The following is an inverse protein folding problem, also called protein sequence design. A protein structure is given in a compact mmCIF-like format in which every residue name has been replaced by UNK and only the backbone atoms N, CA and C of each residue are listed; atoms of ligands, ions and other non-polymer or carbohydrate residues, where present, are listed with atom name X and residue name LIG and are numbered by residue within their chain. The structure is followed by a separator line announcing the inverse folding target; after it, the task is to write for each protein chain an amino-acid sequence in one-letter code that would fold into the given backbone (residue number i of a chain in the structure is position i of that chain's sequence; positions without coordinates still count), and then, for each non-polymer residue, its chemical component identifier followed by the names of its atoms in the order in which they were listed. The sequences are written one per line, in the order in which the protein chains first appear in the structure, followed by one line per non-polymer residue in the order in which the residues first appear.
data_IF_209190490419
#
_entry.id   IF_209190490419
#
_cell.length_a   1.000
_cell.length_b   1.000
_cell.length_c   1.000
_cell.angle_alpha   90.00
_cell.angle_beta   90.00
_cell.angle_gamma   90.00
#
_symmetry.space_group_name_H-M   'P 1'
#
loop_
_entity.id
_entity.type
_entity.pdbx_description
1 polymer ?
#
# COMPACT_ATOMS: atom_id res chain seq x y z
N UNK A 1 32.50 -0.11 -15.65
CA UNK A 1 31.25 -0.97 -15.45
C UNK A 1 31.17 -2.21 -16.02
N UNK A 2 31.56 -2.47 -17.60
CA UNK A 2 31.57 -3.32 -18.33
C UNK A 2 33.15 -4.17 -17.75
N UNK A 3 34.01 -3.70 -18.30
CA UNK A 3 35.46 -4.35 -17.81
C UNK A 3 35.38 -4.62 -16.20
N UNK A 4 34.74 -4.05 -15.48
CA UNK A 4 34.92 -3.89 -13.83
C UNK A 4 33.96 -4.87 -12.88
N UNK A 5 32.34 -4.66 -13.42
CA UNK A 5 31.77 -5.09 -12.94
C UNK A 5 31.02 -6.39 -14.02
N UNK A 6 31.08 -6.24 -15.10
CA UNK A 6 30.80 -7.52 -16.09
C UNK A 6 29.59 -7.20 -17.05
N UNK A 7 29.01 -6.10 -16.12
CA UNK A 7 27.36 -5.47 -16.88
C UNK A 7 27.46 -5.10 -18.29
N UNK A 8 26.59 -5.75 -18.73
CA UNK A 8 26.24 -5.41 -20.16
C UNK A 8 25.07 -4.11 -20.34
N UNK A 9 25.80 -2.82 -21.39
CA UNK A 9 24.56 -2.37 -21.41
C UNK A 9 23.02 -3.18 -21.97
N UNK A 10 21.95 -3.06 -21.47
CA UNK A 10 20.49 -2.89 -21.47
C UNK A 10 20.04 -2.21 -22.92
N UNK A 11 20.06 -2.84 -24.28
CA UNK A 11 19.37 -1.79 -25.33
C UNK A 11 17.83 -2.16 -25.60
N UNK A 12 17.14 -0.92 -25.53
CA UNK A 12 15.70 -1.26 -25.37
C UNK A 12 15.56 -0.56 -27.35
N UNK A 13 14.48 -1.65 -27.53
CA UNK A 13 13.77 -1.24 -29.11
C UNK A 13 12.74 0.36 -28.68
N UNK A 14 12.62 0.84 -28.64
CA UNK A 14 11.80 2.11 -28.50
C UNK A 14 11.46 2.50 -29.61
N UNK A 15 10.35 2.98 -29.40
CA UNK A 15 9.15 3.69 -30.88
C UNK A 15 9.92 5.01 -31.00
N UNK A 16 10.04 5.17 -32.35
CA UNK A 16 10.99 6.54 -32.87
C UNK A 16 10.30 8.01 -32.72
N UNK A 17 9.09 7.51 -32.40
CA UNK A 17 8.13 8.89 -31.84
C UNK A 17 8.13 9.19 -30.95
N UNK A 18 8.73 8.99 -29.88
CA UNK A 18 8.78 8.99 -28.37
C UNK A 18 10.15 10.01 -27.98
N UNK A 19 10.66 10.91 -29.41
CA UNK A 19 12.33 11.06 -29.57
C UNK A 19 13.08 11.34 -28.41
N UNK A 20 13.46 9.99 -27.80
CA UNK A 20 14.11 9.61 -26.65
C UNK A 20 15.28 9.52 -27.92
N UNK A 21 16.92 9.86 -26.86
CA UNK A 21 17.99 9.79 -27.82
C UNK A 21 18.96 8.77 -27.31
N UNK A 22 19.27 7.86 -27.92
CA UNK A 22 20.04 6.85 -27.64
C UNK A 22 21.41 7.43 -27.61
N UNK A 23 22.14 7.15 -26.83
CA UNK A 23 23.23 7.43 -26.37
C UNK A 23 24.47 6.37 -26.46
N UNK A 24 25.72 6.47 -25.96
CA UNK A 24 26.73 5.36 -25.82
C UNK A 24 26.20 4.25 -24.64
N UNK A 25 25.55 5.19 -23.58
CA UNK A 25 25.43 4.73 -22.28
C UNK A 25 24.17 4.47 -21.65
N UNK A 26 23.43 5.11 -22.32
CA UNK A 26 21.45 4.87 -21.87
C UNK A 26 20.71 5.68 -23.00
N UNK A 27 19.82 6.09 -22.19
CA UNK A 27 18.86 7.14 -23.00
C UNK A 27 18.67 8.59 -22.42
N UNK A 28 18.73 9.72 -23.19
CA UNK A 28 18.77 11.04 -22.92
C UNK A 28 17.10 11.75 -23.50
N UNK A 29 16.50 11.60 -22.44
CA UNK A 29 15.34 12.53 -23.04
C UNK A 29 15.25 13.90 -22.68
N UNK A 30 15.58 14.47 -23.85
CA UNK A 30 15.91 16.13 -23.43
C UNK A 30 14.26 17.04 -23.56
N UNK A 31 14.26 18.26 -22.97
CA UNK A 31 13.02 18.65 -22.19
C UNK A 31 12.56 19.37 -23.65
N UNK A 32 13.37 19.93 -24.52
CA UNK A 32 12.57 20.29 -26.31
C UNK A 32 12.45 18.94 -27.12
N UNK A 33 12.47 17.83 -26.74
CA UNK A 33 12.04 16.67 -27.67
C UNK A 33 11.15 16.02 -26.79
N UNK A 34 10.68 15.69 -25.93
CA UNK A 34 9.70 15.04 -24.76
C UNK A 34 9.29 15.74 -23.90
N UNK A 35 8.05 15.39 -23.52
CA UNK A 35 7.67 17.08 -22.66
C UNK A 35 7.87 16.07 -21.49
N UNK A 36 9.00 16.99 -20.75
CA UNK A 36 9.17 16.50 -19.40
C UNK A 36 10.31 17.71 -19.46
N UNK A 37 10.42 17.04 -17.48
CA UNK A 37 11.84 18.54 -17.20
C UNK A 37 13.21 17.97 -17.80
N UNK A 38 13.62 16.72 -18.38
CA UNK A 38 14.59 16.32 -19.13
C UNK A 38 15.14 15.12 -17.77
N UNK A 39 15.40 14.15 -18.44
CA UNK A 39 16.38 12.87 -17.61
C UNK A 39 16.94 11.82 -18.56
N UNK A 40 17.90 10.95 -17.46
CA UNK A 40 18.63 9.97 -18.18
C UNK A 40 18.04 8.94 -17.97
N UNK A 41 18.04 7.62 -18.90
CA UNK A 41 17.84 6.17 -18.06
C UNK A 41 18.66 5.32 -19.11
N UNK A 42 19.67 4.41 -17.74
CA UNK A 42 20.10 3.20 -18.68
C UNK A 42 19.73 2.41 -17.49
N UNK A 43 19.22 1.17 -18.55
CA UNK A 43 19.66 -0.50 -17.77
C UNK A 43 20.75 -1.02 -18.64
N UNK A 44 20.85 -2.21 -16.97
CA UNK A 44 22.18 -2.97 -17.47
C UNK A 44 22.11 -4.32 -16.89
N UNK A 45 22.35 -5.33 -17.85
CA UNK A 45 22.45 -6.85 -18.24
C UNK A 45 23.20 -7.14 -17.09
N UNK A 46 22.78 -7.95 -15.53
CA UNK A 46 23.89 -8.32 -14.72
C UNK A 46 23.89 -10.39 -15.56
N UNK A 47 25.19 -10.62 -15.54
CA UNK A 47 25.30 -12.28 -16.05
C UNK A 47 24.91 -13.16 -15.06
N UNK A 48 24.51 -14.13 -15.28
CA UNK A 48 24.10 -15.28 -14.62
C UNK A 48 25.37 -15.39 -13.74
N UNK A 49 25.30 -15.92 -12.37
CA UNK A 49 25.74 -16.78 -11.90
C UNK A 49 26.55 -16.09 -10.51
N UNK A 50 26.19 -14.63 -10.82
CA UNK A 50 26.43 -13.98 -9.41
C UNK A 50 25.32 -14.04 -8.24
N UNK A 51 25.90 -14.75 -7.53
CA UNK A 51 25.02 -15.27 -6.43
C UNK A 51 25.11 -14.12 -5.07
N UNK A 52 24.20 -13.51 -4.84
CA UNK A 52 24.01 -12.99 -3.57
C UNK A 52 24.12 -13.81 -2.55
N UNK A 53 24.70 -13.83 -1.93
CA UNK A 53 24.66 -14.62 -0.62
C UNK A 53 23.87 -13.75 0.55
N UNK A 54 22.64 -14.14 0.39
CA UNK A 54 21.89 -13.54 1.37
C UNK A 54 22.27 -14.01 3.08
N UNK A 55 23.25 -13.11 3.46
CA UNK A 55 23.66 -13.72 5.05
C UNK A 55 22.49 -14.58 5.92
N UNK A 56 22.88 -15.32 6.41
CA UNK A 56 21.78 -16.18 7.24
C UNK A 56 21.31 -14.99 8.37
N UNK A 57 20.00 -14.58 8.12
CA UNK A 57 19.89 -13.52 9.63
C UNK A 57 19.71 -14.47 10.68
N UNK A 58 19.84 -13.81 11.84
CA UNK A 58 19.55 -13.59 13.40
C UNK A 58 18.11 -14.19 12.83
N UNK A 59 17.45 -15.29 14.26
CA UNK A 59 16.35 -15.64 14.32
C UNK A 59 15.23 -14.26 14.13
N UNK A 60 14.19 -14.49 13.19
CA UNK A 60 13.19 -13.44 13.02
C UNK A 60 12.70 -12.98 14.71
N UNK A 61 12.77 -11.69 15.04
CA UNK A 61 12.06 -10.38 15.57
C UNK A 61 10.42 -10.65 15.73
N UNK A 62 9.90 -11.28 14.09
CA UNK A 62 8.58 -11.31 13.65
C UNK A 62 7.27 -12.15 14.53
N UNK A 63 6.63 -11.46 15.29
CA UNK A 63 5.85 -12.64 16.05
C UNK A 63 3.94 -12.55 15.03
N UNK A 64 4.27 -13.89 14.10
CA UNK A 64 3.38 -14.24 13.56
C UNK A 64 2.12 -14.65 14.39
N UNK A 65 0.93 -13.68 13.38
CA UNK A 65 -0.34 -13.75 13.88
C UNK A 65 -0.84 -15.45 14.64
N UNK A 66 -1.48 -15.74 15.91
CA UNK A 66 -1.87 -17.12 15.97
C UNK A 66 -3.30 -17.17 14.79
N UNK A 67 -3.86 -18.57 14.65
CA UNK A 67 -5.30 -18.96 14.31
C UNK A 67 -6.03 -18.15 14.39
N UNK A 68 -6.02 -17.83 15.71
CA UNK A 68 -7.30 -17.49 16.48
C UNK A 68 -7.14 -15.67 16.12
N UNK A 69 -6.07 -15.04 16.38
CA UNK A 69 -6.30 -13.87 15.75
C UNK A 69 -6.40 -13.84 14.04
N UNK A 70 -5.78 -14.61 13.00
CA UNK A 70 -6.11 -14.79 11.78
C UNK A 70 -7.43 -14.60 11.53
N UNK A 71 -8.20 -15.50 12.41
CA UNK A 71 -9.92 -15.64 11.85
C UNK A 71 -10.32 -14.45 12.18
N UNK A 72 -9.88 -13.08 12.95
CA UNK A 72 -10.46 -12.11 12.84
C UNK A 72 -10.82 -11.14 11.88
N UNK A 73 -9.26 -11.51 10.54
CA UNK A 73 -9.22 -10.38 9.78
C UNK A 73 -10.00 -10.84 8.44
N UNK A 74 -10.45 -12.16 8.54
CA UNK A 74 -11.02 -12.68 7.43
C UNK A 74 -12.55 -12.53 6.88
N UNK A 75 -13.12 -11.57 7.75
CA UNK A 75 -14.17 -11.10 7.59
C UNK A 75 -14.19 -9.71 7.19
N UNK A 76 -12.90 -8.74 6.83
CA UNK A 76 -12.06 -7.91 6.23
C UNK A 76 -11.45 -7.83 4.95
N UNK A 77 -10.58 -8.59 4.46
CA UNK A 77 -9.67 -9.70 3.73
C UNK A 77 -11.14 -9.77 2.55
N UNK A 78 -10.58 -9.90 1.37
CA UNK A 78 -10.26 -10.73 0.42
C UNK A 78 -9.65 -12.13 0.26
N UNK A 79 -10.09 -12.93 -0.05
CA UNK A 79 -9.76 -14.29 -0.29
C UNK A 79 -8.35 -14.57 -1.33
N UNK A 80 -7.54 -14.98 -1.54
CA UNK A 80 -6.71 -15.44 -2.36
C UNK A 80 -5.28 -14.78 -2.61
N UNK A 81 -4.78 -13.34 -1.61
CA UNK A 81 -3.88 -13.14 -2.03
C UNK A 81 -2.47 -13.82 -1.05
N UNK A 82 -2.59 -14.72 -0.37
CA UNK A 82 -1.48 -15.39 0.47
C UNK A 82 -0.44 -14.71 1.05
N UNK A 83 -1.49 -14.51 1.88
CA UNK A 83 -1.11 -12.92 2.88
C UNK A 83 -0.52 -13.64 4.57
N UNK A 84 0.44 -13.58 4.89
CA UNK A 84 1.83 -13.69 5.92
C UNK A 84 1.32 -12.43 7.13
N UNK A 85 0.43 -12.57 8.11
CA UNK A 85 0.60 -11.48 8.89
C UNK A 85 1.28 -11.58 10.02
N UNK A 86 1.72 -10.52 10.68
CA UNK A 86 2.42 -10.52 11.86
C UNK A 86 2.20 -9.48 13.27
N UNK A 87 2.23 -8.90 14.35
CA UNK A 87 1.88 -7.49 15.27
C UNK A 87 3.19 -7.44 15.32
N UNK A 88 3.13 -6.27 15.65
CA UNK A 88 4.14 -6.03 16.69
C UNK A 88 3.26 -5.51 18.15
N UNK A 89 4.63 -5.37 19.15
CA UNK A 89 3.93 -5.34 20.95
C UNK A 89 2.73 -4.75 21.09
N UNK A 90 2.57 -3.77 20.34
CA UNK A 90 1.17 -2.82 21.03
C UNK A 90 0.40 -3.33 19.99
N UNK A 91 0.35 -4.41 19.22
CA UNK A 91 -0.64 -5.37 18.34
C UNK A 91 -1.58 -4.02 17.11
N UNK A 92 -0.25 -3.92 16.70
CA UNK A 92 -0.72 -3.73 15.36
C UNK A 92 -0.10 -4.80 14.54
N UNK A 93 -0.80 -4.81 13.27
CA UNK A 93 -0.86 -6.12 12.40
C UNK A 93 -0.99 -5.41 11.08
N UNK A 94 0.27 -6.30 10.63
CA UNK A 94 1.13 -6.30 9.20
C UNK A 94 0.84 -7.12 8.49
N UNK A 95 0.74 -6.51 7.45
CA UNK A 95 1.03 -8.28 6.06
C UNK A 95 1.27 -7.82 4.99
N UNK A 96 2.07 -9.06 4.38
CA UNK A 96 2.59 -8.72 2.99
C UNK A 96 2.54 -10.03 1.92
N UNK A 97 2.29 -10.50 0.68
CA UNK A 97 2.43 -11.77 0.41
C UNK A 97 3.70 -12.84 0.99
N UNK A 98 3.41 -13.80 0.99
CA UNK A 98 3.81 -14.60 1.90
C UNK A 98 5.38 -15.03 1.01
N UNK A 99 5.41 -14.60 -0.51
CA UNK A 99 6.99 -15.07 -1.41
C UNK A 99 7.82 -13.84 -1.21
N UNK A 100 7.75 -12.64 -0.36
CA UNK A 100 7.80 -11.38 -0.09
C UNK A 100 8.34 -11.44 1.34
N UNK A 101 7.87 -12.99 2.34
CA UNK A 101 8.51 -12.84 3.92
C UNK A 101 10.09 -12.94 4.02
N UNK A 102 10.62 -13.57 3.13
CA UNK A 102 12.13 -14.20 3.32
C UNK A 102 12.97 -13.36 3.48
N UNK A 103 12.57 -12.55 2.34
CA UNK A 103 13.06 -11.30 2.11
C UNK A 103 12.72 -9.99 3.00
N UNK A 104 11.81 -9.89 3.09
CA UNK A 104 11.67 -9.05 4.15
C UNK A 104 12.26 -8.94 5.35
N UNK A 105 12.43 -10.28 6.17
CA UNK A 105 13.23 -10.71 7.16
C UNK A 105 14.56 -10.42 7.10
N UNK A 106 15.04 -10.72 5.80
CA UNK A 106 16.40 -10.44 5.21
C UNK A 106 16.55 -9.01 5.75
N UNK A 107 15.90 -8.20 5.33
CA UNK A 107 15.95 -6.85 4.97
C UNK A 107 15.97 -6.03 6.24
N UNK A 108 15.06 -6.76 7.59
CA UNK A 108 14.39 -6.10 8.87
C UNK A 108 15.55 -6.40 9.61
N UNK A 109 16.61 -7.57 9.36
CA UNK A 109 17.94 -8.15 10.34
C UNK A 109 18.53 -7.53 10.09
N UNK A 110 19.09 -6.68 8.56
CA UNK A 110 20.23 -6.45 8.37
C UNK A 110 19.88 -4.37 8.80
N UNK A 111 18.90 -4.46 8.32
CA UNK A 111 18.71 -2.97 7.99
C UNK A 111 18.02 -2.23 9.40
N UNK A 112 18.40 -1.13 10.18
CA UNK A 112 17.87 -0.10 11.48
C UNK A 112 16.30 0.13 11.08
N UNK A 113 16.10 0.92 9.78
CA UNK A 113 14.79 1.03 9.82
C UNK A 113 14.12 0.88 8.75
N UNK A 114 13.54 -0.33 8.57
CA UNK A 114 12.89 -0.66 7.44
C UNK A 114 11.04 -1.00 7.53
N UNK A 115 10.44 -0.11 7.11
CA UNK A 115 8.52 -0.47 6.94
C UNK A 115 8.85 -1.51 6.34
N UNK A 116 8.33 -2.72 6.55
CA UNK A 116 8.01 -4.02 6.09
C UNK A 116 6.32 -4.02 5.86
N UNK A 117 5.83 -4.69 4.18
CA UNK A 117 4.36 -4.69 4.65
C UNK A 117 3.45 -3.49 4.75
N UNK A 118 2.17 -3.71 4.90
CA UNK A 118 1.28 -2.87 4.60
C UNK A 118 0.33 -2.90 6.38
N UNK A 119 -0.07 -1.68 7.31
CA UNK A 119 -0.73 -2.33 8.31
C UNK A 119 -2.04 -2.15 8.01
N UNK A 120 -2.71 -3.43 8.25
CA UNK A 120 -3.91 -3.51 8.39
C UNK A 120 -4.69 -2.78 9.33
N UNK A 121 -4.12 -2.88 10.77
CA UNK A 121 -5.24 -2.38 11.42
C UNK A 121 -4.18 -2.42 13.22
N UNK A 122 -5.06 -3.06 14.01
CA UNK A 122 -4.79 -3.15 15.49
C UNK A 122 -6.16 -4.33 15.98
N UNK A 123 -5.02 -5.42 16.63
CA UNK A 123 -5.59 -5.90 17.87
C UNK A 123 -5.74 -5.46 19.05
N UNK A 124 -6.91 -4.77 19.44
CA UNK A 124 -7.08 -5.12 21.10
C UNK A 124 -8.22 -6.34 21.41
N UNK A 125 -7.62 -7.62 22.14
CA UNK A 125 -8.18 -8.58 22.47
C UNK A 125 -8.75 -9.38 21.06
N UNK A 126 -9.91 -9.72 21.38
CA UNK A 126 -11.27 -10.14 20.55
C UNK A 126 -11.30 -9.40 19.23
N UNK A 127 -11.25 -7.33 19.50
CA UNK A 127 -11.41 -6.69 18.37
C UNK A 127 -10.76 -5.96 17.67
N UNK A 128 -10.74 -6.48 16.40
CA UNK A 128 -9.92 -5.67 15.22
C UNK A 128 -10.33 -4.35 14.57
N UNK A 129 -9.31 -3.26 14.97
CA UNK A 129 -9.58 -1.57 14.53
C UNK A 129 -8.77 -1.74 13.60
N UNK A 130 -9.27 -1.37 12.25
CA UNK A 130 -9.09 -1.30 11.08
C UNK A 130 -8.40 0.14 10.93
N UNK A 131 -6.98 -0.16 10.43
CA UNK A 131 -6.17 0.80 9.97
C UNK A 131 -7.09 1.83 8.62
N UNK A 132 -6.52 3.02 8.44
CA UNK A 132 -6.83 3.45 7.20
C UNK A 132 -6.09 3.57 6.15
N UNK A 133 -4.80 2.63 5.96
CA UNK A 133 -4.35 2.23 4.75
C UNK A 133 -5.55 0.56 4.79
N UNK A 134 -5.62 0.21 4.90
CA UNK A 134 -6.72 -1.10 4.50
C UNK A 134 -7.94 -0.46 4.19
N UNK A 135 -8.28 0.53 4.02
CA UNK A 135 -9.12 1.05 3.23
C UNK A 135 -8.61 1.36 2.24
N UNK A 136 -7.85 1.46 1.83
CA UNK A 136 -7.13 2.28 0.30
C UNK A 136 -6.52 1.01 -0.18
N UNK A 137 -6.50 -0.10 0.90
CA UNK A 137 -5.90 -1.61 0.13
C UNK A 137 -6.59 -2.19 -0.95
N UNK A 138 -5.90 -3.17 -2.13
CA UNK A 138 -6.69 -3.91 -3.23
C UNK A 138 -7.12 -5.16 -1.89
N UNK A 139 -6.56 -5.30 -0.77
CA UNK A 139 -6.75 -6.27 -0.37
C UNK A 139 -7.96 -6.58 0.82
N UNK A 140 -8.70 -5.16 0.75
CA UNK A 140 -9.89 -4.99 1.79
C UNK A 140 -11.11 -6.29 0.52
N UNK A 141 -12.18 -6.96 0.92
CA UNK A 141 -12.61 -7.22 0.58
C UNK A 141 -13.87 -5.91 -0.32
N UNK A 142 -13.61 -6.32 -1.39
CA UNK A 142 -14.97 -5.42 -2.39
C UNK A 142 -16.00 -5.23 -1.79
N UNK A 143 -16.59 -6.38 -1.52
CA UNK A 143 -17.79 -6.40 -1.01
C UNK A 143 -18.21 -6.24 0.08
N UNK A 144 -17.29 -5.50 1.03
CA UNK A 144 -16.93 -5.33 2.42
C UNK A 144 -18.26 -3.68 2.49
N UNK A 145 -19.17 -3.61 3.24
CA UNK A 145 -20.04 -2.80 3.57
C UNK A 145 -19.69 -1.36 3.86
N UNK A 146 -20.24 -0.79 2.52
CA UNK A 146 -19.66 0.85 2.26
C UNK A 146 -20.89 1.48 1.47
N UNK A 147 -21.11 2.90 1.74
CA UNK A 147 -21.61 3.93 0.99
C UNK A 147 -21.02 4.85 -0.17
N UNK A 148 -22.01 4.64 -1.19
CA UNK A 148 -21.14 5.69 -2.15
C UNK A 148 -21.54 6.98 -2.03
N UNK A 149 -20.33 8.11 -1.55
CA UNK A 149 -21.18 9.16 -1.53
C UNK A 149 -21.58 9.96 -3.19
N UNK A 150 -22.12 11.20 -3.12
CA UNK A 150 -22.21 12.07 -3.89
C UNK A 150 -20.51 13.18 -3.47
N UNK A 151 -20.34 13.55 -4.65
CA UNK A 151 -19.39 14.63 -4.69
C UNK A 151 -19.27 15.24 -3.64
N UNK A 152 -20.30 15.76 -2.93
CA UNK A 152 -20.16 16.93 -1.62
C UNK A 152 -19.83 16.43 -0.91
N UNK A 153 -20.78 15.22 -0.26
CA UNK A 153 -20.31 14.65 1.19
C UNK A 153 -19.14 13.61 0.57
N UNK A 154 -18.63 13.14 0.16
CA UNK A 154 -16.97 12.85 -0.67
C UNK A 154 -16.03 14.06 -0.40
N UNK A 155 -16.28 14.79 0.07
CA UNK A 155 -15.39 16.39 -0.16
C UNK A 155 -15.41 16.84 1.27
N UNK A 156 -16.39 16.91 2.29
CA UNK A 156 -16.84 17.22 3.51
C UNK A 156 -16.08 15.78 4.16
N UNK A 157 -16.49 14.48 3.71
CA UNK A 157 -15.81 13.20 4.53
C UNK A 157 -14.25 13.58 4.75
N UNK A 158 -13.55 13.74 3.46
CA UNK A 158 -12.30 14.33 3.24
C UNK A 158 -11.91 15.73 4.54
N UNK A 159 -12.52 16.24 4.52
CA UNK A 159 -12.29 17.45 5.38
C UNK A 159 -12.67 17.35 6.69
N UNK A 160 -13.00 15.79 7.24
CA UNK A 160 -13.37 15.49 8.26
C UNK A 160 -14.63 15.98 9.29
N UNK A 161 -15.61 16.43 8.23
CA UNK A 161 -16.41 16.81 8.79
C UNK A 161 -17.83 15.72 9.04
N UNK A 162 -18.72 16.12 9.95
CA UNK A 162 -19.69 15.91 10.24
C UNK A 162 -20.81 15.15 8.68
N UNK A 163 -21.13 14.05 8.81
CA UNK A 163 -21.96 13.66 7.49
C UNK A 163 -23.21 12.95 7.90
N UNK A 164 -24.23 13.75 7.63
CA UNK A 164 -25.07 13.04 7.62
C UNK A 164 -25.70 11.82 6.19
N UNK A 165 -25.85 10.79 6.73
CA UNK A 165 -26.12 9.36 5.38
C UNK A 165 -27.14 8.89 6.28
N UNK A 166 -28.36 7.87 5.53
CA UNK A 166 -28.95 6.92 6.46
C UNK A 166 -28.22 5.91 6.82
N UNK A 167 -28.44 5.90 7.80
CA UNK A 167 -27.87 4.41 9.02
C UNK A 167 -28.50 3.07 8.53
N UNK A 168 -29.86 3.28 8.27
CA UNK A 168 -30.49 2.39 8.39
C UNK A 168 -29.94 0.81 7.59
N UNK A 169 -29.12 0.18 8.31
CA UNK A 169 -28.85 -1.64 7.62
C UNK A 169 -27.23 -1.53 8.29
N UNK A 170 -26.68 -0.16 8.47
CA UNK A 170 -25.46 -0.12 8.56
C UNK A 170 -24.98 -0.08 9.54
N UNK A 171 -24.09 -1.00 10.61
CA UNK A 171 -24.05 -1.45 11.52
C UNK A 171 -22.38 -1.66 11.73
N UNK A 172 -21.68 -0.57 12.46
CA UNK A 172 -19.80 -0.93 12.65
C UNK A 172 -19.27 -0.08 11.76
N UNK A 173 -18.25 -0.99 11.37
CA UNK A 173 -17.29 -0.22 10.48
C UNK A 173 -17.78 -0.39 9.34
N UNK A 174 -17.91 0.89 7.99
CA UNK A 174 -17.89 0.69 6.89
C UNK A 174 -17.09 1.89 6.00
N UNK A 175 -17.23 1.44 4.46
CA UNK A 175 -16.70 1.98 3.72
C UNK A 175 -17.26 3.34 3.36
N UNK A 176 -16.18 4.87 3.50
CA UNK A 176 -16.74 5.74 2.31
C UNK A 176 -16.42 5.58 0.82
N UNK A 177 -17.00 5.84 -0.16
CA UNK A 177 -16.70 5.69 -1.34
C UNK A 177 -17.00 6.65 -2.39
N UNK A 178 -16.43 6.60 -3.35
CA UNK A 178 -16.83 7.76 -4.80
C UNK A 178 -16.08 7.15 -5.64
N UNK A 179 -16.96 6.96 -6.68
CA UNK A 179 -16.61 6.44 -8.05
C UNK A 179 -15.95 5.54 -7.77
N UNK A 180 -16.60 4.52 -7.05
CA UNK A 180 -16.34 3.25 -6.70
C UNK A 180 -14.96 3.29 -5.98
N UNK A 181 -14.00 3.70 -5.58
CA UNK A 181 -13.46 3.97 -4.64
C UNK A 181 -13.22 4.10 -3.17
N UNK A 182 -12.30 3.61 -2.48
CA UNK A 182 -12.49 3.47 -1.21
C UNK A 182 -12.00 5.26 -0.27
N UNK A 183 -12.57 5.93 -0.26
CA UNK A 183 -11.73 7.34 0.65
C UNK A 183 -11.38 6.85 1.97
N UNK A 184 -11.94 5.75 2.52
CA UNK A 184 -11.67 5.66 4.43
C UNK A 184 -13.14 5.37 5.01
N UNK A 185 -12.92 5.30 6.15
CA UNK A 185 -13.46 4.26 7.14
C UNK A 185 -14.58 5.10 7.82
N UNK A 186 -15.46 5.13 8.17
CA UNK A 186 -16.93 5.74 8.98
C UNK A 186 -17.04 4.30 9.77
N UNK A 187 -17.64 5.01 11.22
CA UNK A 187 -18.41 3.87 12.45
C UNK A 187 -19.75 4.27 12.49
N UNK A 188 -20.50 3.83 11.49
CA UNK A 188 -22.66 3.33 12.24
C UNK A 188 -22.60 3.66 13.44
N UNK A 189 -23.41 4.10 13.66
CA UNK A 189 -23.99 3.81 15.31
C UNK A 189 -25.22 3.68 15.36
N UNK A 190 -26.12 3.64 15.74
CA UNK A 190 -28.00 3.45 15.85
C UNK A 190 -27.85 4.84 15.66
N UNK A 191 -28.13 6.20 15.92
CA UNK A 191 -28.43 7.30 15.47
C UNK A 191 -27.31 8.23 14.69
N UNK A 192 -25.78 8.06 14.80
CA UNK A 192 -24.60 8.69 14.39
C UNK A 192 -23.63 8.28 12.89
N UNK A 193 -22.96 8.79 12.50
CA UNK A 193 -21.71 8.33 11.60
C UNK A 193 -20.88 9.00 12.50
N UNK A 194 -19.49 8.27 12.82
CA UNK A 194 -18.26 8.88 13.12
C UNK A 194 -17.23 8.40 11.98
N UNK A 195 -16.63 9.65 11.23
CA UNK A 195 -15.79 10.02 10.74
C UNK A 195 -14.51 9.56 10.90
N UNK A 196 -13.74 8.51 10.09
CA UNK A 196 -12.52 7.79 10.90
C UNK A 196 -11.46 8.48 9.89
N UNK A 197 -11.98 9.20 9.36
CA UNK A 197 -10.58 9.90 8.15
C UNK A 197 -8.99 10.31 9.49
N UNK A 198 -8.28 9.94 8.50
CA UNK A 198 -6.79 10.79 9.01
C UNK A 198 -7.36 12.30 9.46
N UNK A 199 -7.04 12.74 10.71
CA UNK A 199 -6.95 14.18 10.47
C UNK A 199 -5.52 15.01 10.04
N UNK A 200 -4.43 14.17 10.04
CA UNK A 200 -3.40 14.99 9.07
C UNK A 200 -3.63 15.09 7.54
N UNK A 201 -4.40 14.38 6.88
CA UNK A 201 -4.93 14.14 5.42
C UNK A 201 -5.85 14.58 5.27
N UNK A 202 -6.50 15.72 6.28
CA UNK A 202 -7.70 16.43 5.81
C UNK A 202 -7.82 17.49 4.57
N UNK A 203 -8.09 17.19 3.87
CA UNK A 203 -8.39 18.84 3.10
C UNK A 203 -8.73 19.80 3.51
N UNK A 204 -8.26 21.32 2.92
CA UNK A 204 -8.47 22.37 3.42
C UNK A 204 -9.04 23.15 2.62
N UNK A 205 -9.63 22.90 1.47
CA UNK A 205 -10.33 23.43 0.25
C UNK A 205 -11.62 23.89 0.75
N UNK A 206 -12.05 25.08 0.30
CA UNK A 206 -13.05 25.86 0.39
C UNK A 206 -14.27 25.42 -0.16
N UNK A 207 -15.06 24.92 0.60
CA UNK A 207 -16.47 24.20 -0.13
C UNK A 207 -17.66 25.24 -0.63
N UNK A 208 -17.47 25.07 -2.16
CA UNK A 208 -18.86 25.92 -2.53
C UNK A 208 -20.19 25.40 -2.56
#
# INVERSE_FOLDING_TARGET
LEKEQGLSPLRLDLPADWKIVATGRGYQLYPHRVRGEGLFLAGFRQPAGREHSVREGRKSPIERLTRKESSQLAPWLRAGHGLVFWKNKVGEVSALPEKLFELTEALRTGLSRVQTGQLLGTLKGDLFLPSHALALSEWIDPEFQGVELPREKALRFLKKEAIELPVTGLKGWALARYRGRNLGWFKALPNRINNYFPKEWRIRMELE
#
